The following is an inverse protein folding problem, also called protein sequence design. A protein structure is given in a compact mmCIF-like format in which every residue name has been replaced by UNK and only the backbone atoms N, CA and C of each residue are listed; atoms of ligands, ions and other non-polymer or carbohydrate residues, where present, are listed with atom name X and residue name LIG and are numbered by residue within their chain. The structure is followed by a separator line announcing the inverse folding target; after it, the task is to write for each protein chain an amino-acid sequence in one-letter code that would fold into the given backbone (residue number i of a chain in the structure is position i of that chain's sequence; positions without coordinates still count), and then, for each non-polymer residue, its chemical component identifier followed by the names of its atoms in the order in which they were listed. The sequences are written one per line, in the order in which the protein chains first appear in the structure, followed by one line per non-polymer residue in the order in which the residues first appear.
data_IF_387460343371
#
_entry.id   IF_387460343371
#
_cell.length_a   1.000
_cell.length_b   1.000
_cell.length_c   1.000
_cell.angle_alpha   90.00
_cell.angle_beta   90.00
_cell.angle_gamma   90.00
#
_symmetry.space_group_name_H-M   'P 1'
#
loop_
_entity.id
_entity.type
_entity.pdbx_description
1 polymer ?
#
# COMPACT_ATOMS: atom_id res chain seq x y z
N UNK A 1 -22.06 14.12 -54.05
CA UNK A 1 -22.40 12.75 -53.08
C UNK A 1 -22.15 11.64 -52.22
N UNK A 2 -20.85 11.52 -52.65
CA UNK A 2 -20.03 10.67 -51.48
C UNK A 2 -19.82 11.41 -50.20
N UNK A 3 -20.05 12.71 -50.03
CA UNK A 3 -20.33 13.36 -48.58
C UNK A 3 -21.46 13.33 -47.77
N UNK A 4 -22.62 13.28 -48.65
CA UNK A 4 -24.33 13.06 -48.28
C UNK A 4 -23.99 11.47 -47.26
N UNK A 5 -23.78 10.43 -48.19
CA UNK A 5 -23.80 9.37 -48.13
C UNK A 5 -23.02 8.60 -46.57
N UNK A 6 -21.89 9.51 -46.30
CA UNK A 6 -21.33 9.21 -45.40
C UNK A 6 -21.68 10.03 -43.90
N UNK A 7 -22.53 11.27 -43.98
CA UNK A 7 -22.98 11.46 -43.16
C UNK A 7 -24.38 11.11 -42.95
N UNK A 8 -25.23 10.87 -43.85
CA UNK A 8 -26.07 9.45 -43.41
C UNK A 8 -25.96 8.16 -42.94
N UNK A 9 -24.48 7.91 -43.41
CA UNK A 9 -23.98 6.36 -42.92
C UNK A 9 -23.78 7.05 -40.90
N UNK A 10 -23.50 7.63 -40.72
CA UNK A 10 -23.00 8.76 -39.46
C UNK A 10 -23.91 9.12 -39.03
N UNK A 11 -25.22 9.28 -39.06
CA UNK A 11 -26.42 9.48 -38.59
C UNK A 11 -27.01 8.09 -37.98
N UNK A 12 -27.43 7.25 -39.09
CA UNK A 12 -27.60 6.02 -38.76
C UNK A 12 -27.34 5.30 -37.83
N UNK A 13 -25.47 4.96 -37.93
CA UNK A 13 -25.15 4.45 -36.83
C UNK A 13 -25.06 5.03 -35.34
N UNK A 14 -25.06 6.36 -35.26
CA UNK A 14 -25.33 7.09 -34.03
C UNK A 14 -26.99 7.16 -33.61
N UNK A 15 -27.49 6.88 -34.33
CA UNK A 15 -29.24 6.38 -33.99
C UNK A 15 -29.11 5.21 -33.47
N UNK A 16 -28.92 4.00 -34.44
CA UNK A 16 -28.62 2.50 -33.72
C UNK A 16 -28.09 2.21 -32.81
N UNK A 17 -26.88 3.06 -32.18
CA UNK A 17 -26.36 2.95 -30.76
C UNK A 17 -27.22 3.54 -29.69
N UNK A 18 -27.54 4.80 -29.94
CA UNK A 18 -29.07 5.59 -28.67
C UNK A 18 -29.71 4.17 -28.75
N UNK A 19 -30.35 3.89 -29.59
CA UNK A 19 -31.67 2.72 -29.48
C UNK A 19 -30.79 1.78 -28.38
N UNK A 20 -29.70 0.95 -28.87
CA UNK A 20 -29.38 0.03 -28.33
C UNK A 20 -28.71 0.49 -26.86
N UNK A 21 -28.56 1.43 -26.66
CA UNK A 21 -28.05 2.31 -25.29
C UNK A 21 -29.33 2.23 -24.16
N UNK A 22 -30.60 2.93 -24.87
CA UNK A 22 -31.62 2.97 -24.18
C UNK A 22 -32.13 1.79 -23.52
N UNK A 23 -31.85 0.74 -24.79
CA UNK A 23 -32.23 -0.70 -24.04
C UNK A 23 -31.93 -1.11 -23.12
N UNK A 24 -30.63 -1.13 -22.99
CA UNK A 24 -29.64 -2.11 -22.01
C UNK A 24 -30.47 -1.46 -20.76
N UNK A 25 -30.14 -0.25 -20.90
CA UNK A 25 -30.52 1.26 -19.25
C UNK A 25 -31.90 0.43 -18.96
N UNK A 26 -32.62 0.38 -19.87
CA UNK A 26 -34.44 -0.37 -19.90
C UNK A 26 -34.36 -1.53 -18.86
N UNK A 27 -33.83 -2.55 -19.93
CA UNK A 27 -33.75 -3.73 -19.08
C UNK A 27 -33.03 -4.00 -17.82
N UNK A 28 -32.09 -3.28 -17.49
CA UNK A 28 -31.27 -3.42 -16.29
C UNK A 28 -32.61 -2.32 -15.32
N UNK A 29 -33.21 -1.48 -15.19
CA UNK A 29 -34.33 -1.19 -14.53
C UNK A 29 -35.25 -1.84 -14.44
N UNK A 30 -35.55 -3.01 -15.30
CA UNK A 30 -36.80 -4.38 -15.39
C UNK A 30 -36.37 -5.10 -14.68
N UNK A 31 -35.31 -5.83 -14.19
CA UNK A 31 -34.81 -6.98 -13.49
C UNK A 31 -35.47 -6.29 -12.14
N UNK A 32 -36.04 -7.97 -11.89
CA UNK A 32 -36.03 -9.04 -10.88
C UNK A 32 -35.05 -8.76 -9.61
N UNK A 33 -35.19 -8.56 -8.55
CA UNK A 33 -34.26 -9.34 -7.09
C UNK A 33 -33.58 -10.92 -7.97
N UNK A 34 -32.17 -10.70 -7.74
CA UNK A 34 -32.04 -12.15 -7.60
C UNK A 34 -31.61 -12.65 -9.36
N UNK A 35 -31.81 -11.42 -9.97
CA UNK A 35 -31.57 -12.16 -11.43
C UNK A 35 -30.54 -12.04 -11.94
N UNK A 36 -29.53 -12.56 -12.46
CA UNK A 36 -28.44 -12.69 -13.08
C UNK A 36 -28.42 -12.33 -15.04
N UNK A 37 -27.94 -10.74 -14.74
CA UNK A 37 -28.19 -10.52 -16.00
C UNK A 37 -26.65 -9.98 -17.05
N UNK A 38 -27.15 -11.18 -17.88
CA UNK A 38 -25.58 -10.88 -19.08
C UNK A 38 -25.84 -9.91 -19.98
N UNK A 39 -24.74 -9.11 -20.17
CA UNK A 39 -24.31 -7.55 -20.91
C UNK A 39 -23.97 -8.38 -22.32
N UNK A 40 -24.71 -8.41 -23.03
CA UNK A 40 -24.61 -8.54 -24.25
C UNK A 40 -23.43 -8.11 -25.49
N UNK A 41 -22.29 -9.09 -25.86
CA UNK A 41 -21.17 -8.60 -26.88
C UNK A 41 -21.10 -7.60 -27.41
N UNK A 42 -19.84 -6.70 -27.48
CA UNK A 42 -19.50 -5.67 -28.19
C UNK A 42 -19.68 -4.56 -27.38
N UNK A 43 -19.81 -3.48 -27.91
CA UNK A 43 -19.25 -1.75 -26.97
C UNK A 43 -20.69 -1.60 -26.24
N UNK A 44 -20.70 -1.31 -25.02
CA UNK A 44 -21.85 -1.29 -23.91
C UNK A 44 -21.39 -0.01 -23.36
N UNK A 45 -22.54 1.30 -23.52
CA UNK A 45 -21.79 2.38 -22.76
C UNK A 45 -22.53 2.90 -21.65
N UNK A 46 -22.17 3.55 -20.78
CA UNK A 46 -22.17 3.70 -19.42
C UNK A 46 -23.59 3.65 -18.96
N UNK A 47 -23.81 2.88 -17.69
CA UNK A 47 -25.40 2.75 -16.96
C UNK A 47 -24.99 2.71 -15.33
N UNK A 48 -26.40 2.79 -14.84
CA UNK A 48 -26.68 2.18 -13.81
C UNK A 48 -27.39 0.97 -13.28
N UNK A 49 -27.47 0.28 -12.03
CA UNK A 49 -27.17 -0.06 -11.30
C UNK A 49 -28.54 -0.09 -10.27
N UNK A 50 -29.90 -0.12 -10.14
CA UNK A 50 -30.72 0.68 -9.33
C UNK A 50 -31.71 -0.65 -8.59
N UNK A 51 -31.51 -1.65 -9.10
CA UNK A 51 -32.65 -3.13 -8.82
C UNK A 51 -31.23 -3.92 -7.92
N UNK A 52 -32.07 -4.10 -6.29
CA UNK A 52 -30.52 -4.90 -5.73
C UNK A 52 -30.96 -6.27 -5.67
N UNK A 53 -29.92 -6.62 -5.37
CA UNK A 53 -29.95 -7.69 -5.24
C UNK A 53 -29.76 -9.01 -6.64
N UNK A 54 -29.24 -8.44 -7.94
CA UNK A 54 -28.60 -8.82 -8.86
C UNK A 54 -27.52 -8.78 -9.29
N UNK A 55 -27.24 -9.66 -10.29
CA UNK A 55 -25.75 -9.73 -10.44
C UNK A 55 -25.83 -9.21 -12.40
N UNK A 56 -25.06 -8.62 -12.38
CA UNK A 56 -24.64 -8.08 -13.47
C UNK A 56 -23.33 -8.39 -13.89
N UNK A 57 -22.97 -9.38 -15.11
CA UNK A 57 -22.22 -9.40 -15.20
C UNK A 57 -21.93 -9.79 -17.41
N UNK A 58 -20.49 -9.80 -17.70
CA UNK A 58 -20.11 -10.12 -18.98
C UNK A 58 -19.98 -10.81 -19.63
N UNK A 59 -20.47 -10.73 -21.00
CA UNK A 59 -19.75 -12.33 -22.28
C UNK A 59 -18.40 -11.70 -22.33
N UNK A 60 -17.94 -12.67 -22.51
CA UNK A 60 -16.21 -12.40 -22.74
C UNK A 60 -15.37 -11.15 -24.01
N UNK A 61 -16.50 -10.99 -24.73
CA UNK A 61 -16.69 -9.81 -26.00
C UNK A 61 -16.95 -8.61 -25.26
N UNK A 62 -17.66 -8.57 -24.42
CA UNK A 62 -18.45 -7.07 -24.01
C UNK A 62 -17.19 -5.93 -23.63
N UNK A 63 -17.34 -4.92 -23.88
CA UNK A 63 -16.24 -3.78 -23.54
C UNK A 63 -17.59 -2.35 -23.09
N UNK A 64 -17.30 -2.46 -21.60
CA UNK A 64 -18.20 -0.98 -20.87
C UNK A 64 -16.98 -0.29 -21.14
N UNK A 65 -17.92 1.15 -22.45
CA UNK A 65 -16.67 2.35 -22.23
C UNK A 65 -17.09 3.44 -21.96
N UNK A 66 -17.21 3.99 -20.79
CA UNK A 66 -17.27 5.39 -20.49
C UNK A 66 -17.62 6.47 -21.19
N UNK A 67 -16.62 6.21 -22.88
CA UNK A 67 -16.80 7.44 -23.44
C UNK A 67 -15.77 9.16 -23.42
N UNK A 68 -14.67 8.69 -22.22
CA UNK A 68 -14.29 9.37 -21.66
C UNK A 68 -14.69 10.71 -20.87
N UNK A 69 -15.57 10.17 -20.14
CA UNK A 69 -16.59 11.07 -19.39
C UNK A 69 -17.31 10.72 -18.35
N UNK A 70 -17.24 10.83 -17.24
CA UNK A 70 -18.02 10.57 -15.91
C UNK A 70 -17.53 9.62 -15.01
N UNK A 71 -18.59 8.27 -14.87
CA UNK A 71 -18.30 7.40 -14.25
C UNK A 71 -19.36 6.42 -15.28
N UNK A 72 -18.71 5.06 -15.55
CA UNK A 72 -18.98 4.58 -16.11
C UNK A 72 -20.38 3.25 -16.01
N UNK A 73 -19.85 2.75 -14.45
CA UNK A 73 -20.66 1.74 -13.76
C UNK A 73 -20.83 2.77 -12.84
N UNK A 74 -22.37 2.98 -12.11
CA UNK A 74 -22.87 3.71 -11.09
C UNK A 74 -23.60 2.25 -10.54
N UNK A 75 -23.53 2.12 -9.38
CA UNK A 75 -24.46 1.25 -8.55
C UNK A 75 -24.85 1.71 -7.48
N UNK A 76 -26.12 2.04 -7.37
CA UNK A 76 -27.22 2.61 -6.07
C UNK A 76 -27.88 1.63 -5.41
N UNK A 77 -27.89 0.30 -5.93
CA UNK A 77 -29.25 -0.35 -5.06
C UNK A 77 -27.94 -1.59 -4.24
N UNK A 78 -28.53 -2.05 -3.12
CA UNK A 78 -28.15 -3.01 -2.25
C UNK A 78 -27.70 -4.41 -2.61
N UNK A 79 -26.86 -5.14 -2.28
CA UNK A 79 -26.33 -6.35 -2.89
C UNK A 79 -26.06 -6.50 -4.46
N UNK A 80 -26.02 -5.36 -5.02
CA UNK A 80 -25.38 -5.97 -6.29
C UNK A 80 -24.06 -6.62 -6.89
N UNK A 81 -24.09 -7.59 -7.43
CA UNK A 81 -22.88 -8.31 -7.94
C UNK A 81 -22.60 -7.47 -8.99
N UNK A 82 -21.47 -7.16 -9.56
CA UNK A 82 -20.87 -6.67 -10.87
C UNK A 82 -19.28 -7.65 -11.19
N UNK A 83 -19.44 -8.73 -12.24
CA UNK A 83 -18.66 -9.04 -12.34
C UNK A 83 -17.83 -9.47 -14.05
N UNK A 84 -16.76 -9.99 -13.90
CA UNK A 84 -16.36 -10.75 -15.00
C UNK A 84 -16.27 -9.91 -16.49
N UNK A 85 -16.55 -7.84 -16.25
CA UNK A 85 -16.14 -6.85 -17.28
C UNK A 85 -15.29 -6.27 -17.56
N UNK A 86 -14.74 -6.07 -18.75
CA UNK A 86 -13.89 -5.14 -19.29
C UNK A 86 -14.06 -4.01 -19.38
N UNK A 87 -14.28 -2.94 -18.71
CA UNK A 87 -14.37 -1.57 -18.63
C UNK A 87 -13.34 -0.41 -18.66
N UNK A 88 -13.41 0.51 -19.63
CA UNK A 88 -12.87 1.23 -20.40
C UNK A 88 -13.19 2.66 -20.00
N UNK A 89 -12.36 3.82 -20.40
CA UNK A 89 -12.19 5.29 -21.37
C UNK A 89 -12.88 5.70 -20.40
N UNK A 90 -13.43 5.46 -18.73
CA UNK A 90 -14.46 6.58 -18.15
C UNK A 90 -13.77 8.18 -18.07
N UNK A 91 -14.20 8.99 -17.05
CA UNK A 91 -13.59 10.16 -17.06
C UNK A 91 -12.39 10.36 -16.14
N UNK A 92 -12.09 11.75 -16.23
CA UNK A 92 -10.87 12.36 -15.47
C UNK A 92 -10.38 13.27 -14.41
N UNK A 93 -12.04 13.82 -14.76
CA UNK A 93 -12.35 14.74 -13.02
C UNK A 93 -11.73 13.82 -11.84
N UNK A 94 -11.21 14.38 -10.88
CA UNK A 94 -10.71 13.53 -9.77
C UNK A 94 -11.99 14.69 -8.88
N UNK A 95 -12.15 15.97 -8.83
CA UNK A 95 -13.50 16.72 -8.12
C UNK A 95 -15.06 16.08 -8.12
N UNK A 96 -15.37 15.40 -9.35
CA UNK A 96 -16.59 15.11 -10.04
C UNK A 96 -16.28 12.98 -9.71
N UNK A 97 -15.26 12.52 -9.03
CA UNK A 97 -15.57 11.63 -8.83
C UNK A 97 -15.80 10.35 -9.94
N UNK A 98 -14.93 10.51 -10.80
CA UNK A 98 -15.29 10.17 -12.07
C UNK A 98 -14.21 8.71 -12.06
N UNK A 99 -15.30 7.61 -12.21
CA UNK A 99 -14.70 6.03 -11.80
C UNK A 99 -15.12 5.33 -12.56
N UNK A 100 -14.54 4.13 -12.94
CA UNK A 100 -14.40 3.08 -13.77
C UNK A 100 -16.21 2.18 -13.15
N UNK A 101 -16.20 1.95 -11.85
CA UNK A 101 -17.22 1.92 -11.39
C UNK A 101 -17.44 2.62 -9.46
N UNK A 102 -18.31 3.39 -9.95
CA UNK A 102 -18.92 4.05 -8.33
C UNK A 102 -19.50 3.45 -7.41
N UNK A 103 -19.87 3.17 -6.46
CA UNK A 103 -20.88 2.26 -5.52
C UNK A 103 -21.29 3.46 -4.77
N UNK A 104 -22.44 3.87 -4.62
CA UNK A 104 -23.03 4.69 -3.83
C UNK A 104 -23.35 4.56 -2.98
N UNK A 105 -23.57 5.42 -2.01
CA UNK A 105 -24.03 5.34 -0.08
C UNK A 105 -24.77 4.53 -0.14
N UNK A 106 -25.98 4.08 -1.07
CA UNK A 106 -27.43 3.70 -0.13
C UNK A 106 -26.23 1.99 -0.68
N UNK A 107 -25.98 1.77 -1.29
CA UNK A 107 -25.60 0.35 -2.00
C UNK A 107 -24.14 -0.35 -1.19
N UNK A 108 -25.73 -1.56 -0.20
CA UNK A 108 -24.75 -1.68 1.04
C UNK A 108 -23.93 -3.63 0.34
N UNK A 109 -23.50 -3.85 0.72
CA UNK A 109 -23.14 -5.24 0.10
C UNK A 109 -22.96 -5.61 -1.17
N UNK A 110 -22.35 -4.62 -1.79
CA UNK A 110 -22.41 -4.74 -3.34
C UNK A 110 -21.09 -5.46 -3.44
N UNK A 111 -20.78 -6.30 -4.91
CA UNK A 111 -19.71 -7.08 -5.00
C UNK A 111 -18.93 -6.56 -5.98
N UNK A 112 -17.78 -5.86 -6.05
CA UNK A 112 -17.54 -5.58 -7.70
C UNK A 112 -16.24 -6.62 -8.08
N UNK A 113 -16.04 -7.87 -8.71
CA UNK A 113 -15.20 -9.16 -8.96
C UNK A 113 -14.73 -9.14 -10.62
N UNK A 114 -13.52 -9.88 -10.36
CA UNK A 114 -13.12 -10.27 -11.88
C UNK A 114 -12.84 -9.08 -12.77
N UNK A 115 -13.26 -7.97 -12.83
CA UNK A 115 -13.47 -7.14 -13.23
C UNK A 115 -11.54 -6.47 -14.32
N UNK A 116 -11.95 -6.12 -15.79
CA UNK A 116 -10.19 -5.67 -15.57
C UNK A 116 -11.03 -4.31 -16.00
N UNK A 117 -10.39 -3.41 -15.30
CA UNK A 117 -10.54 -1.73 -15.23
C UNK A 117 -9.53 -0.65 -15.76
N UNK A 118 -9.32 -0.21 -16.87
CA UNK A 118 -8.28 0.54 -17.30
C UNK A 118 -8.81 2.07 -17.45
N UNK A 119 -8.32 2.95 -16.60
CA UNK A 119 -8.37 4.31 -17.26
C UNK A 119 -8.40 5.51 -16.17
N UNK A 120 -8.04 6.77 -16.21
CA UNK A 120 -7.41 7.72 -15.72
C UNK A 120 -7.66 7.96 -14.39
N UNK A 121 -9.13 8.65 -14.32
CA UNK A 121 -9.73 8.68 -12.32
C UNK A 121 -9.56 7.58 -11.48
N UNK A 122 -10.67 7.31 -10.70
CA UNK A 122 -10.60 6.46 -10.06
C UNK A 122 -11.09 5.00 -10.42
N UNK A 123 -10.55 3.57 -9.98
CA UNK A 123 -10.80 2.56 -10.79
C UNK A 123 -11.99 1.69 -10.25
N UNK A 124 -12.25 2.00 -8.65
CA UNK A 124 -13.34 1.75 -8.21
C UNK A 124 -13.53 2.30 -6.88
N UNK A 125 -14.41 3.20 -6.51
CA UNK A 125 -14.89 4.61 -5.83
C UNK A 125 -16.08 3.59 -4.92
N UNK A 126 -16.07 4.01 -3.48
CA UNK A 126 -16.82 3.12 -2.74
C UNK A 126 -16.96 4.06 -1.39
N UNK A 127 -18.59 4.85 -1.85
CA UNK A 127 -18.88 6.02 -1.28
C UNK A 127 -19.46 5.74 -0.03
N UNK A 128 -18.91 5.63 1.68
CA UNK A 128 -20.10 5.48 2.50
C UNK A 128 -20.87 3.68 2.79
N UNK A 129 -20.55 2.95 1.79
CA UNK A 129 -20.59 1.60 1.53
C UNK A 129 -20.22 0.69 2.69
N UNK A 130 -21.61 0.41 3.36
CA UNK A 130 -20.80 -1.00 4.29
C UNK A 130 -20.89 -2.35 3.77
N UNK A 131 -19.92 -3.27 4.34
CA UNK A 131 -19.62 -4.50 3.50
C UNK A 131 -19.85 -4.65 2.21
N UNK A 132 -19.07 -3.92 1.40
CA UNK A 132 -18.52 -3.86 0.64
C UNK A 132 -17.29 -5.22 0.04
N UNK A 133 -17.75 -5.83 -1.18
CA UNK A 133 -16.60 -6.68 -1.32
C UNK A 133 -15.74 -5.93 -3.02
N UNK A 134 -14.16 -6.05 -3.00
CA UNK A 134 -13.86 -5.61 -4.54
C UNK A 134 -12.74 -7.10 -4.33
N UNK A 135 -12.91 -7.66 -5.41
CA UNK A 135 -12.13 -9.14 -5.28
C UNK A 135 -11.50 -9.70 -6.89
N UNK A 136 -10.73 -9.56 -6.92
CA UNK A 136 -9.81 -9.94 -8.11
C UNK A 136 -9.59 -9.68 -9.63
N UNK A 137 -10.27 -7.96 -8.78
CA UNK A 137 -10.39 -7.27 -9.94
C UNK A 137 -8.10 -7.31 -10.53
N UNK A 138 -8.17 -6.76 -11.93
CA UNK A 138 -7.11 -6.23 -12.56
C UNK A 138 -7.60 -4.82 -12.51
N UNK A 139 -6.81 -3.87 -12.39
CA UNK A 139 -6.94 -2.62 -12.20
C UNK A 139 -5.32 -1.48 -12.64
N UNK A 140 -6.01 -0.81 -14.19
CA UNK A 140 -4.58 -0.05 -14.61
C UNK A 140 -5.58 1.28 -14.59
N UNK A 141 -3.92 2.09 -14.41
CA UNK A 141 -4.12 3.50 -14.20
C UNK A 141 -3.73 3.86 -15.52
N UNK A 142 -3.41 5.88 -16.21
CA UNK A 142 -2.93 5.76 -17.43
C UNK A 142 -1.23 6.23 -16.77
N UNK A 143 -0.02 5.31 -17.75
CA UNK A 143 1.00 5.69 -17.58
C UNK A 143 1.34 6.74 -18.02
N UNK A 144 0.95 7.62 -19.15
CA UNK A 144 1.50 8.57 -20.07
C UNK A 144 1.21 9.71 -18.68
N UNK A 145 -0.01 9.65 -17.63
CA UNK A 145 0.16 11.12 -17.20
C UNK A 145 0.66 11.27 -15.97
N UNK A 146 1.45 12.30 -15.09
CA UNK A 146 2.02 12.17 -13.96
C UNK A 146 1.65 11.62 -12.82
N UNK A 147 1.90 10.79 -11.66
CA UNK A 147 0.93 9.92 -11.10
C UNK A 147 0.34 10.46 -10.18
N UNK A 148 0.81 12.10 -9.31
CA UNK A 148 -0.17 12.88 -8.89
C UNK A 148 -1.67 13.30 -9.32
N UNK A 149 -1.39 13.32 -10.99
CA UNK A 149 -3.03 13.38 -11.91
C UNK A 149 -4.02 12.54 -11.96
N UNK A 150 -3.27 11.39 -11.50
CA UNK A 150 -4.08 9.98 -11.59
C UNK A 150 -5.34 9.80 -10.20
N UNK A 151 -5.90 9.15 -10.50
CA UNK A 151 -7.24 8.69 -9.64
C UNK A 151 -6.71 7.37 -8.96
N UNK A 152 -7.18 6.95 -8.05
CA UNK A 152 -6.65 5.81 -6.98
C UNK A 152 -7.47 4.64 -7.49
N UNK A 153 -6.37 3.50 -7.53
CA UNK A 153 -7.21 2.29 -7.93
C UNK A 153 -8.41 1.70 -7.07
N UNK A 154 -8.54 1.99 -5.94
CA UNK A 154 -9.67 1.79 -4.99
C UNK A 154 -9.58 2.48 -4.28
N UNK A 155 -10.64 3.37 -3.87
CA UNK A 155 -10.75 4.40 -2.97
C UNK A 155 -12.09 4.67 -2.34
N UNK A 156 -11.69 3.63 -0.80
CA UNK A 156 -12.94 3.79 0.76
C UNK A 156 -13.28 5.02 0.80
N UNK A 157 -14.13 5.34 0.97
CA UNK A 157 -14.43 6.99 1.56
C UNK A 157 -15.75 6.22 2.65
N UNK A 158 -15.21 6.08 3.57
CA UNK A 158 -16.13 6.54 4.88
C UNK A 158 -16.99 5.06 5.12
N UNK A 159 -15.90 4.38 5.23
CA UNK A 159 -16.51 2.80 4.44
C UNK A 159 -16.37 1.88 5.47
N UNK A 160 -17.23 0.85 5.90
CA UNK A 160 -16.98 -0.13 7.28
C UNK A 160 -17.41 -1.91 6.93
N UNK A 161 -16.73 -2.44 7.04
CA UNK A 161 -16.62 -4.07 7.10
C UNK A 161 -16.27 -4.16 5.50
N UNK A 162 -15.48 -3.27 4.43
CA UNK A 162 -14.98 -4.02 3.79
C UNK A 162 -14.28 -5.36 3.36
N UNK A 163 -14.30 -6.24 2.32
CA UNK A 163 -13.14 -6.87 2.08
C UNK A 163 -12.52 -6.46 0.30
N UNK A 164 -11.48 -5.97 1.01
CA UNK A 164 -10.75 -5.60 -0.76
C UNK A 164 -9.29 -7.13 -0.47
N UNK A 165 -9.72 -7.93 -1.58
CA UNK A 165 -8.62 -9.04 -2.11
C UNK A 165 -8.54 -9.06 -3.17
N UNK A 166 -7.36 -9.48 -3.36
CA UNK A 166 -6.46 -10.46 -4.68
C UNK A 166 -6.47 -10.05 -5.70
N UNK A 167 -6.50 -8.46 -6.07
CA UNK A 167 -6.88 -7.32 -6.72
C UNK A 167 -5.34 -6.90 -7.72
N UNK A 168 -5.05 -6.70 -8.16
CA UNK A 168 -3.68 -6.45 -9.09
C UNK A 168 -4.01 -5.23 -9.34
N UNK A 169 -3.26 -3.42 -8.61
CA UNK A 169 -3.49 -2.71 -9.08
C UNK A 169 -2.22 -2.18 -9.54
N UNK A 170 -2.09 -1.53 -10.60
CA UNK A 170 -0.75 -0.91 -11.48
C UNK A 170 -1.11 0.81 -12.04
N UNK A 171 -0.24 1.31 -12.03
CA UNK A 171 -0.27 2.58 -12.48
C UNK A 171 -1.02 3.82 -12.68
N UNK A 172 -1.78 3.62 -10.90
CA UNK A 172 -2.47 4.82 -10.68
C UNK A 172 -1.83 5.30 -9.41
N UNK A 173 -2.89 6.64 -8.72
CA UNK A 173 -2.12 7.45 -8.09
C UNK A 173 -1.38 6.30 -7.03
N UNK A 174 -2.33 6.09 -5.91
CA UNK A 174 -2.18 5.22 -4.71
C UNK A 174 -3.35 3.73 -5.35
N UNK A 175 -2.90 3.03 -5.26
CA UNK A 175 -3.20 1.24 -5.28
C UNK A 175 -5.01 1.12 -5.01
N UNK A 176 -4.37 1.69 -3.41
CA UNK A 176 -5.94 1.18 -2.28
C UNK A 176 -5.58 2.69 -1.91
N UNK A 177 -7.08 3.44 -1.20
CA UNK A 177 -6.94 4.21 -0.29
C UNK A 177 -7.72 4.64 0.44
N UNK A 178 -7.78 4.56 1.41
CA UNK A 178 -8.49 4.21 3.05
C UNK A 178 -8.25 5.52 3.43
N UNK A 179 -10.19 6.26 3.72
CA UNK A 179 -9.84 7.33 4.46
C UNK A 179 -11.42 7.76 5.00
N UNK A 180 -11.16 7.27 6.43
CA UNK A 180 -12.20 7.42 7.61
C UNK A 180 -13.17 6.02 7.72
N UNK A 181 -12.37 5.13 7.06
CA UNK A 181 -13.27 3.53 6.82
C UNK A 181 -12.34 3.08 7.78
N UNK A 182 -13.12 2.20 8.81
CA UNK A 182 -12.56 0.98 9.57
C UNK A 182 -13.49 -0.41 9.52
N UNK A 183 -12.79 -1.11 10.53
CA UNK A 183 -12.95 -2.59 10.34
C UNK A 183 -12.57 -2.87 9.41
N UNK A 184 -12.07 -2.61 8.14
CA UNK A 184 -12.02 -3.38 6.64
C UNK A 184 -11.04 -3.97 6.64
N UNK A 185 -11.00 -5.23 5.70
CA UNK A 185 -9.92 -6.30 5.55
C UNK A 185 -9.30 -6.05 4.39
N UNK A 186 -7.99 -5.43 4.09
CA UNK A 186 -7.43 -5.61 2.80
C UNK A 186 -5.95 -6.92 2.76
N UNK A 187 -6.25 -7.88 1.91
CA UNK A 187 -5.61 -8.93 1.87
C UNK A 187 -5.34 -9.33 0.10
N UNK A 188 -4.24 -10.19 0.14
CA UNK A 188 -3.49 -10.57 -0.91
C UNK A 188 -3.78 -9.67 -1.98
N UNK A 189 -3.60 -8.28 -2.38
CA UNK A 189 -3.07 -7.63 -3.20
C UNK A 189 -2.06 -7.20 -3.69
N UNK A 190 -1.99 -7.39 -5.20
CA UNK A 190 -0.46 -6.92 -5.89
C UNK A 190 -0.82 -5.58 -6.66
N UNK A 191 0.49 -4.82 -6.16
CA UNK A 191 0.35 -3.08 -5.96
C UNK A 191 2.28 -3.13 -6.82
N UNK A 192 2.27 -2.61 -8.00
CA UNK A 192 3.46 -2.21 -8.43
C UNK A 192 2.88 -0.51 -9.30
N UNK A 193 4.35 0.14 -9.25
CA UNK A 193 4.67 1.24 -10.02
C UNK A 193 3.23 2.13 -9.47
N UNK A 194 3.70 2.78 -8.60
CA UNK A 194 2.50 3.98 -7.57
C UNK A 194 3.32 4.32 -7.01
N UNK A 195 2.64 5.66 -6.43
CA UNK A 195 2.95 6.48 -5.49
C UNK A 195 2.82 6.23 -4.18
N UNK A 196 1.78 5.62 -3.61
CA UNK A 196 1.85 4.75 -2.69
C UNK A 196 1.01 3.47 -2.65
N UNK A 197 1.27 2.30 -2.49
CA UNK A 197 0.64 1.19 -2.70
C UNK A 197 -0.64 1.02 -1.64
N UNK A 198 -0.54 0.81 -0.35
CA UNK A 198 -1.46 1.46 0.73
C UNK A 198 -1.30 2.64 1.36
N UNK A 199 -2.30 3.72 1.21
CA UNK A 199 -2.40 4.54 2.27
C UNK A 199 -3.88 4.99 2.72
N UNK A 200 -3.34 4.98 4.10
CA UNK A 200 -4.10 5.27 5.06
C UNK A 200 -4.61 6.45 5.47
N UNK A 201 -5.40 7.02 5.91
CA UNK A 201 -5.79 8.00 6.38
C UNK A 201 -6.95 8.13 7.87
N UNK A 202 -7.13 8.55 8.47
CA UNK A 202 -8.47 8.66 9.70
C UNK A 202 -8.81 7.33 9.74
N UNK A 203 -8.30 6.26 9.82
CA UNK A 203 -9.05 5.24 9.68
C UNK A 203 -8.48 3.99 10.88
N UNK A 204 -9.33 3.27 11.46
CA UNK A 204 -9.23 2.93 12.67
C UNK A 204 -9.49 1.13 12.49
N UNK A 205 -8.92 0.15 13.33
CA UNK A 205 -9.38 -1.18 13.73
C UNK A 205 -9.54 -2.26 11.87
N UNK A 206 -8.70 -1.96 11.28
CA UNK A 206 -8.57 -2.36 9.93
C UNK A 206 -7.46 -3.50 9.94
N UNK A 207 -7.96 -4.57 9.23
CA UNK A 207 -6.48 -6.09 9.02
C UNK A 207 -5.78 -5.33 7.85
N UNK A 208 -4.80 -5.40 7.39
CA UNK A 208 -4.17 -5.58 6.28
C UNK A 208 -2.97 -6.68 6.43
N UNK A 209 -3.00 -7.58 5.73
CA UNK A 209 -2.68 -8.94 5.36
C UNK A 209 -2.35 -9.57 4.07
N UNK A 210 -0.72 -10.33 4.24
CA UNK A 210 -0.43 -10.76 2.82
C UNK A 210 -0.56 -9.52 1.63
N UNK A 211 0.03 -8.48 1.24
CA UNK A 211 -0.09 -7.66 0.33
C UNK A 211 1.25 -7.43 0.08
N UNK A 212 1.11 -7.39 -1.39
CA UNK A 212 2.97 -7.17 -1.96
C UNK A 212 2.87 -5.68 -2.98
N UNK A 213 3.43 -4.57 -2.39
CA UNK A 213 4.07 -3.93 -2.96
C UNK A 213 5.58 -3.67 -3.22
N UNK A 214 5.72 -3.26 -5.21
CA UNK A 214 6.39 -3.67 -6.04
C UNK A 214 6.96 -2.50 -6.01
N UNK A 215 8.22 -1.76 -6.52
CA UNK A 215 8.71 -0.43 -6.95
C UNK A 215 7.73 0.60 -7.00
N UNK A 216 7.03 1.21 -5.55
CA UNK A 216 6.30 2.15 -5.31
C UNK A 216 7.09 3.79 -4.60
N UNK A 217 6.57 4.87 -4.88
CA UNK A 217 7.32 5.67 -3.97
C UNK A 217 7.58 5.01 -2.66
N UNK A 218 5.99 4.72 -2.18
CA UNK A 218 6.01 4.12 -0.78
C UNK A 218 5.38 2.72 -0.85
N UNK A 219 5.33 1.92 -0.29
CA UNK A 219 4.76 0.57 -0.28
C UNK A 219 3.70 0.79 0.84
N UNK A 220 3.65 1.28 2.38
CA UNK A 220 2.66 1.15 3.26
C UNK A 220 2.54 2.39 3.53
N UNK A 221 1.89 3.61 3.64
CA UNK A 221 1.92 4.84 4.20
C UNK A 221 0.64 5.06 5.07
N UNK A 222 0.99 4.42 6.47
CA UNK A 222 -0.12 4.75 7.16
C UNK A 222 -0.24 5.81 7.73
N UNK A 223 -1.36 6.39 8.51
CA UNK A 223 -1.56 7.83 8.53
C UNK A 223 -2.30 8.51 9.60
N UNK A 224 -2.35 8.86 10.64
CA UNK A 224 -3.14 9.48 11.42
C UNK A 224 -4.64 8.06 11.71
N UNK A 225 -4.08 6.98 12.13
CA UNK A 225 -4.74 6.11 12.36
C UNK A 225 -4.63 5.14 13.05
N UNK A 226 -5.30 4.39 14.15
CA UNK A 226 -4.65 3.63 15.64
C UNK A 226 -5.47 1.79 15.01
N UNK A 227 -5.22 1.15 15.89
CA UNK A 227 -5.14 -0.04 15.73
C UNK A 227 -5.72 -0.92 14.62
N UNK A 228 -4.41 -1.22 13.98
CA UNK A 228 -4.01 -1.63 12.60
C UNK A 228 -3.23 -2.93 13.04
N UNK A 229 -4.19 -3.40 12.59
CA UNK A 229 -3.37 -4.69 12.35
C UNK A 229 -2.93 -5.42 10.87
N UNK A 230 -1.19 -5.59 10.74
CA UNK A 230 -0.25 -5.13 9.55
C UNK A 230 0.41 -6.59 10.02
N UNK A 231 0.05 -7.56 8.86
CA UNK A 231 0.34 -9.21 9.14
C UNK A 231 1.22 -9.50 7.62
N UNK A 232 2.46 -10.10 7.78
CA UNK A 232 2.73 -10.85 6.98
C UNK A 232 2.35 -10.18 5.21
N UNK A 233 2.67 -8.61 5.23
CA UNK A 233 2.91 -7.76 4.13
C UNK A 233 4.58 -8.41 3.20
N UNK A 234 4.34 -7.52 2.45
CA UNK A 234 5.66 -6.99 1.60
C UNK A 234 5.94 -5.96 0.97
N UNK A 235 6.83 -5.61 1.23
CA UNK A 235 7.26 -3.77 0.46
C UNK A 235 8.99 -4.88 -0.23
N UNK A 236 9.04 -4.92 -1.43
CA UNK A 236 9.84 -4.90 -2.50
C UNK A 236 10.52 -4.15 -3.33
N UNK A 237 11.58 -3.21 -2.98
CA UNK A 237 12.45 -2.16 -3.77
C UNK A 237 11.44 -0.68 -3.91
N UNK A 238 11.16 -0.52 -3.02
CA UNK A 238 10.30 1.09 -3.27
C UNK A 238 11.58 2.06 -2.93
N UNK A 239 10.76 3.35 -3.24
CA UNK A 239 11.93 4.30 -3.42
C UNK A 239 12.14 4.83 -2.11
N UNK A 240 11.13 4.79 -1.35
CA UNK A 240 11.55 5.98 -0.22
C UNK A 240 11.35 5.92 0.93
N UNK A 241 10.27 5.09 1.30
CA UNK A 241 9.45 4.18 2.51
C UNK A 241 9.17 3.06 2.33
N UNK A 242 9.25 1.57 3.02
CA UNK A 242 8.47 0.77 2.88
C UNK A 242 7.56 1.02 3.37
N UNK A 243 7.56 1.09 4.54
CA UNK A 243 6.23 1.08 5.71
C UNK A 243 6.68 2.58 6.78
N UNK A 244 5.64 3.88 5.89
CA UNK A 244 5.63 5.06 6.63
C UNK A 244 4.54 5.08 7.90
N UNK A 245 4.62 5.16 8.94
CA UNK A 245 3.75 5.89 10.05
C UNK A 245 3.73 7.00 10.50
N UNK A 246 2.45 7.49 10.44
CA UNK A 246 3.00 8.79 11.00
C UNK A 246 1.59 8.91 11.71
N UNK A 247 1.61 9.67 12.76
CA UNK A 247 0.48 9.52 14.04
C UNK A 247 -0.04 8.28 13.89
N UNK A 248 0.77 6.77 13.95
CA UNK A 248 -0.18 5.75 14.34
C UNK A 248 0.17 4.99 15.66
N UNK A 249 -1.22 4.85 15.94
CA UNK A 249 -0.71 4.62 17.74
C UNK A 249 -1.74 3.29 17.91
N UNK A 250 -0.79 2.04 18.87
CA UNK A 250 -1.78 0.99 19.49
C UNK A 250 -1.62 0.25 18.49
N UNK A 251 -0.97 0.03 17.08
CA UNK A 251 -1.21 -0.92 16.17
C UNK A 251 -0.06 -2.24 16.22
N UNK A 252 -0.26 -3.09 15.44
CA UNK A 252 0.45 -4.28 15.42
C UNK A 252 1.26 -4.69 14.51
N UNK A 253 2.49 -4.62 14.15
CA UNK A 253 3.19 -4.77 12.79
C UNK A 253 3.88 -6.27 13.06
N UNK A 254 3.27 -7.41 12.66
CA UNK A 254 4.00 -8.47 12.46
C UNK A 254 4.33 -9.24 11.04
N UNK A 255 5.71 -10.35 11.00
CA UNK A 255 5.46 -10.89 10.06
C UNK A 255 6.14 -10.11 8.64
N UNK A 256 6.12 -9.04 8.49
CA UNK A 256 6.12 -7.99 7.40
C UNK A 256 7.58 -7.94 6.87
N UNK A 257 7.86 -8.02 5.78
CA UNK A 257 9.27 -8.37 4.58
C UNK A 257 8.75 -6.86 4.44
N UNK A 258 10.24 -6.50 4.54
CA UNK A 258 10.32 -5.19 3.40
C UNK A 258 12.02 -5.37 3.07
N UNK A 259 11.86 -5.29 1.74
CA UNK A 259 13.36 -5.60 1.19
C UNK A 259 13.74 -4.46 0.63
N UNK A 260 14.90 -3.85 0.10
CA UNK A 260 15.22 -3.01 -1.00
C UNK A 260 15.37 -1.52 -0.94
N UNK A 261 14.63 -0.87 -0.08
CA UNK A 261 14.07 0.18 -0.57
C UNK A 261 15.44 1.15 -0.03
N UNK A 262 15.29 1.91 -1.21
CA UNK A 262 16.52 2.71 -1.62
C UNK A 262 16.12 3.91 -1.84
N UNK A 263 17.13 4.77 -2.10
CA UNK A 263 16.50 6.34 -2.64
C UNK A 263 16.08 6.62 -3.50
N UNK A 264 15.29 7.25 -3.59
CA UNK A 264 14.14 7.26 -5.19
C UNK A 264 15.13 8.14 -5.96
N UNK A 265 15.06 8.02 -7.35
CA UNK A 265 16.22 8.17 -8.50
C UNK A 265 16.07 9.54 -8.92
N UNK A 266 15.14 10.47 -8.14
CA UNK A 266 14.70 11.98 -8.10
C UNK A 266 15.33 12.69 -6.97
N UNK A 267 15.56 11.83 -6.34
CA UNK A 267 16.32 12.57 -4.98
C UNK A 267 17.61 13.08 -5.46
N UNK A 268 18.03 14.30 -5.62
CA UNK A 268 19.43 14.78 -5.79
C UNK A 268 20.37 14.02 -5.39
N UNK A 269 21.78 14.16 -5.32
CA UNK A 269 22.54 13.25 -4.28
C UNK A 269 22.78 13.66 -3.43
N UNK A 270 22.34 14.88 -3.41
CA UNK A 270 23.33 15.95 -1.79
C UNK A 270 22.23 16.10 -1.31
N UNK A 271 20.87 15.93 -1.04
CA UNK A 271 19.11 15.90 -0.40
C UNK A 271 19.57 15.13 0.96
N UNK A 272 20.04 15.86 2.48
CA UNK A 272 19.99 15.17 3.55
C UNK A 272 18.51 14.68 3.73
N UNK A 273 18.29 13.11 4.11
CA UNK A 273 17.31 12.55 4.71
C UNK A 273 16.48 12.18 3.66
N UNK A 274 17.27 11.98 1.91
CA UNK A 274 16.31 11.55 1.21
C UNK A 274 16.87 9.86 0.87
N UNK A 275 17.68 9.54 1.92
CA UNK A 275 17.87 8.23 1.68
C UNK A 275 16.59 6.50 2.13
N UNK A 276 16.55 5.64 1.62
CA UNK A 276 15.51 4.80 1.76
C UNK A 276 15.36 4.35 2.73
N UNK A 277 14.17 4.14 3.47
CA UNK A 277 13.72 3.54 4.77
C UNK A 277 12.84 2.33 4.56
N UNK A 278 13.34 1.41 5.12
CA UNK A 278 12.66 0.21 5.43
C UNK A 278 10.86 0.57 6.16
N UNK A 279 11.59 1.42 7.44
CA UNK A 279 10.44 1.36 7.83
C UNK A 279 10.91 3.56 8.50
N UNK A 280 9.68 4.25 8.59
CA UNK A 280 9.70 5.40 9.36
C UNK A 280 8.68 5.60 10.05
N UNK A 281 9.32 5.72 11.33
CA UNK A 281 8.25 6.34 12.32
C UNK A 281 8.43 8.00 13.02
N UNK A 282 6.84 8.26 12.53
CA UNK A 282 7.18 9.87 12.87
C UNK A 282 5.90 9.93 14.08
N UNK A 283 5.71 10.27 15.11
CA UNK A 283 4.93 10.68 15.91
C UNK A 283 4.29 9.37 16.17
N UNK A 284 4.79 8.07 16.19
CA UNK A 284 3.53 6.92 16.39
C UNK A 284 4.22 5.94 17.89
N UNK A 285 3.06 5.79 18.71
CA UNK A 285 3.30 5.80 19.77
C UNK A 285 3.09 4.27 20.16
N UNK A 286 3.21 3.59 21.13
CA UNK A 286 2.75 2.15 21.47
C UNK A 286 1.91 1.34 20.69
N UNK A 287 2.98 1.04 19.82
CA UNK A 287 3.04 0.03 18.75
C UNK A 287 3.77 -1.13 18.90
N UNK A 288 3.58 -2.44 18.48
CA UNK A 288 4.16 -3.54 18.48
C UNK A 288 5.06 -3.94 17.32
N UNK A 289 5.99 -4.19 17.07
CA UNK A 289 6.52 -4.59 15.75
C UNK A 289 7.47 -5.91 16.49
N UNK A 290 6.90 -7.36 15.96
CA UNK A 290 8.09 -8.37 16.24
C UNK A 290 7.94 -9.45 14.45
N UNK A 291 9.06 -9.80 14.79
CA UNK A 291 8.88 -11.25 13.76
C UNK A 291 8.96 -10.51 11.99
N UNK A 292 9.16 -9.04 12.48
CA UNK A 292 9.21 -8.65 11.02
C UNK A 292 10.75 -8.54 10.35
N UNK A 293 10.76 -9.11 9.16
CA UNK A 293 12.27 -8.66 8.38
C UNK A 293 12.52 -7.49 7.77
N UNK A 294 13.34 -6.58 8.35
CA UNK A 294 13.73 -5.33 7.61
C UNK A 294 15.12 -5.61 7.05
N UNK A 295 15.15 -5.59 5.38
CA UNK A 295 17.11 -6.12 4.88
C UNK A 295 17.33 -5.43 3.76
N UNK A 296 18.59 -5.63 3.04
CA UNK A 296 18.87 -4.69 2.27
C UNK A 296 18.44 -2.96 1.72
N UNK A 297 18.28 -2.04 2.79
CA UNK A 297 17.76 -0.78 2.25
C UNK A 297 19.04 0.15 3.22
N UNK A 298 18.42 1.58 2.54
CA UNK A 298 19.53 2.22 3.12
C UNK A 298 19.37 2.39 4.68
N UNK A 299 18.37 2.76 5.13
CA UNK A 299 18.35 2.32 6.24
C UNK A 299 16.90 1.37 7.04
N UNK A 300 17.29 0.75 7.94
CA UNK A 300 16.80 -0.30 8.35
C UNK A 300 15.44 0.34 8.93
N UNK A 301 15.38 1.28 10.37
CA UNK A 301 14.33 2.25 10.80
C UNK A 301 14.73 3.22 10.73
N UNK A 302 14.16 4.36 10.56
CA UNK A 302 14.41 5.57 10.88
C UNK A 302 13.21 6.54 11.88
N UNK A 303 13.78 6.16 13.22
CA UNK A 303 12.87 6.57 14.29
C UNK A 303 13.03 8.07 14.82
N UNK A 304 11.45 8.95 14.84
CA UNK A 304 12.07 10.39 15.07
C UNK A 304 11.82 10.48 16.62
N UNK A 305 11.71 11.61 17.00
CA UNK A 305 11.42 12.22 18.43
C UNK A 305 10.02 12.70 18.55
N UNK A 306 9.34 11.57 19.58
CA UNK A 306 8.23 11.61 19.73
C UNK A 306 7.58 10.63 19.02
N UNK A 307 8.28 9.27 18.98
CA UNK A 307 7.71 8.17 18.08
C UNK A 307 8.43 7.25 19.84
N UNK A 308 7.76 7.52 20.66
CA UNK A 308 8.55 6.72 22.22
C UNK A 308 7.31 5.54 22.51
N UNK A 309 7.38 4.56 23.15
CA UNK A 309 6.56 3.43 23.90
C UNK A 309 6.20 2.39 22.82
N UNK A 310 7.71 2.12 21.53
CA UNK A 310 7.09 1.15 20.61
C UNK A 310 7.80 -0.36 21.14
N UNK A 311 7.29 -1.27 21.45
CA UNK A 311 7.64 -2.64 21.44
C UNK A 311 8.06 -2.86 19.92
N UNK A 312 9.63 -3.46 20.31
CA UNK A 312 10.51 -4.24 19.08
C UNK A 312 10.96 -5.23 19.40
N UNK A 313 10.63 -6.41 19.27
CA UNK A 313 11.41 -7.39 19.78
C UNK A 313 11.52 -8.54 18.77
N UNK A 314 12.21 -9.62 18.41
CA UNK A 314 11.96 -10.54 17.76
C UNK A 314 12.26 -10.44 16.64
N UNK A 315 12.27 -9.00 15.70
CA UNK A 315 12.51 -8.97 14.41
C UNK A 315 14.13 -9.04 13.72
N UNK A 316 14.08 -8.76 12.71
CA UNK A 316 15.44 -9.36 11.85
C UNK A 316 15.83 -8.07 10.66
N UNK A 317 17.10 -7.84 11.39
CA UNK A 317 17.72 -6.57 10.83
C UNK A 317 18.92 -6.48 9.68
N UNK A 318 18.79 -7.15 8.49
CA UNK A 318 19.68 -7.60 7.73
C UNK A 318 20.26 -6.95 6.36
N UNK A 319 21.33 -7.10 6.36
CA UNK A 319 22.33 -6.30 5.67
C UNK A 319 22.00 -4.56 5.11
N UNK A 320 21.74 -3.96 6.16
CA UNK A 320 20.94 -2.45 5.88
C UNK A 320 22.28 -1.64 6.12
N UNK A 321 22.21 -0.26 5.31
CA UNK A 321 23.18 0.10 5.09
C UNK A 321 23.69 1.26 6.60
N UNK A 322 22.38 1.27 7.10
CA UNK A 322 22.57 1.71 8.51
C UNK A 322 20.97 0.89 8.88
N UNK A 323 21.27 0.01 10.21
CA UNK A 323 20.48 -0.81 11.38
C UNK A 323 19.26 0.76 11.71
N UNK A 324 19.95 1.41 12.20
CA UNK A 324 18.52 2.41 12.83
C UNK A 324 19.33 3.94 13.04
N UNK A 325 18.79 4.62 12.90
CA UNK A 325 18.20 5.91 12.67
C UNK A 325 17.45 6.59 13.73
N UNK A 326 18.17 7.15 14.94
CA UNK A 326 17.28 7.64 16.34
C UNK A 326 18.06 8.96 16.50
N UNK A 327 17.28 9.96 16.32
CA UNK A 327 17.80 11.36 17.09
C UNK A 327 16.61 11.83 18.14
N UNK A 328 16.90 11.40 19.45
CA UNK A 328 16.27 11.84 20.59
C UNK A 328 16.80 11.30 21.89
N UNK A 329 16.58 12.54 22.85
CA UNK A 329 16.80 12.41 24.12
C UNK A 329 16.56 11.22 25.06
N UNK A 330 16.13 10.20 24.98
CA UNK A 330 15.51 9.38 25.61
C UNK A 330 16.03 7.84 24.82
N UNK A 331 16.61 6.92 26.05
CA UNK A 331 17.19 5.58 25.70
C UNK A 331 15.95 5.00 25.32
N UNK A 332 16.03 4.17 24.60
CA UNK A 332 14.81 3.27 24.02
C UNK A 332 15.54 1.90 24.17
N UNK A 333 14.45 0.88 25.13
CA UNK A 333 14.79 -0.57 25.04
C UNK A 333 14.46 -1.53 24.16
N UNK A 334 14.96 -2.45 22.78
CA UNK A 334 14.43 -2.91 22.02
C UNK A 334 14.63 -4.45 22.40
N UNK A 335 14.51 -4.49 23.87
CA UNK A 335 13.96 -6.10 23.76
C UNK A 335 12.59 -6.39 25.13
N UNK A 336 12.13 -7.28 24.99
CA UNK A 336 10.84 -7.79 25.57
C UNK A 336 11.16 -9.01 26.29
N UNK A 337 10.82 -9.10 27.53
CA UNK A 337 10.71 -10.67 28.09
C UNK A 337 12.05 -11.23 28.02
N UNK A 338 13.27 -10.76 28.01
CA UNK A 338 14.48 -11.49 27.44
C UNK A 338 14.87 -11.58 25.90
N UNK A 339 13.96 -11.42 25.21
CA UNK A 339 14.09 -11.59 23.50
C UNK A 339 13.81 -10.18 23.09
N UNK A 340 15.18 -9.66 22.23
CA UNK A 340 15.48 -9.05 21.19
C UNK A 340 15.41 -8.98 19.69
N UNK A 341 15.90 -8.41 19.05
CA UNK A 341 16.33 -8.76 17.56
C UNK A 341 17.43 -8.95 17.18
N UNK A 342 17.79 -9.83 15.87
CA UNK A 342 18.90 -10.13 14.67
C UNK A 342 19.01 -8.81 14.63
N UNK A 343 20.37 -8.64 14.32
CA UNK A 343 21.13 -7.86 13.85
C UNK A 343 22.41 -8.11 13.09
N UNK A 344 22.50 -8.00 11.78
CA UNK A 344 23.81 -8.67 11.02
C UNK A 344 24.81 -8.25 10.79
N UNK A 345 24.64 -6.99 11.75
CA UNK A 345 26.22 -6.25 12.20
C UNK A 345 26.72 -6.45 13.55
N UNK A 346 25.97 -7.60 14.05
CA UNK A 346 26.31 -7.66 15.62
C UNK A 346 27.35 -8.58 15.52
N UNK A 347 28.48 -8.10 16.96
CA UNK A 347 29.70 -9.08 16.72
C UNK A 347 29.90 -9.24 18.09
N UNK A 348 28.72 -9.60 19.00
CA UNK A 348 28.93 -10.18 20.09
C UNK A 348 29.07 -11.43 20.59
N UNK A 349 29.38 -12.18 21.84
CA UNK A 349 28.84 -13.54 21.71
C UNK A 349 27.80 -13.82 22.58
N UNK A 350 28.09 -15.46 22.32
CA UNK A 350 27.12 -15.96 23.36
C UNK A 350 27.55 -17.23 24.04
N UNK A 351 27.74 -16.80 25.58
CA UNK A 351 29.04 -18.02 26.03
C UNK A 351 28.35 -19.33 26.47
N UNK A 352 26.70 -19.18 27.02
CA UNK A 352 26.33 -20.10 27.38
C UNK A 352 25.44 -20.59 26.28
N UNK A 353 25.27 -20.12 25.20
CA UNK A 353 24.76 -20.70 23.84
C UNK A 353 23.14 -20.99 24.10
N UNK A 354 22.72 -19.93 24.34
CA UNK A 354 21.14 -19.99 24.60
C UNK A 354 20.41 -19.31 23.77
N UNK A 355 21.65 -18.73 22.51
CA UNK A 355 21.14 -18.01 21.38
C UNK A 355 20.74 -16.37 21.51
N UNK A 356 20.80 -15.87 22.72
CA UNK A 356 21.29 -14.62 22.76
C UNK A 356 22.24 -14.04 23.09
N UNK A 357 23.14 -13.08 22.82
CA UNK A 357 24.17 -12.42 22.75
C UNK A 357 24.04 -11.62 24.76
N UNK A 358 25.24 -11.73 24.87
CA UNK A 358 25.82 -11.55 26.23
C UNK A 358 26.02 -10.23 26.62
N UNK A 359 26.38 -9.68 25.30
CA UNK A 359 26.28 -7.83 25.27
C UNK A 359 25.44 -7.07 24.60
N UNK A 360 25.15 -6.32 24.95
CA UNK A 360 23.86 -5.57 24.47
C UNK A 360 24.42 -4.61 23.18
N UNK A 361 23.45 -4.90 21.93
CA UNK A 361 23.63 -3.92 20.68
C UNK A 361 23.18 -2.63 20.89
N UNK A 362 24.19 -1.63 20.64
CA UNK A 362 23.88 -0.21 20.56
C UNK A 362 23.73 0.02 18.99
N UNK A 363 22.87 0.01 18.49
CA UNK A 363 23.47 0.19 16.75
C UNK A 363 23.36 2.00 16.31
N UNK A 364 23.65 3.02 17.81
CA UNK A 364 24.16 4.59 17.86
C UNK A 364 24.91 4.82 18.47
N UNK A 365 25.80 5.64 17.90
CA UNK A 365 26.97 6.24 18.33
C UNK A 365 27.25 7.62 18.37
N UNK A 366 27.77 8.28 19.60
CA UNK A 366 27.35 10.14 19.57
C UNK A 366 28.23 10.25 18.42
N UNK A 367 29.43 9.50 17.48
CA UNK A 367 29.54 10.52 16.28
C UNK A 367 28.23 10.25 15.03
N UNK A 368 27.13 9.34 15.08
CA UNK A 368 26.61 8.97 14.31
C UNK A 368 25.16 10.05 15.09
N UNK A 369 25.20 10.41 16.29
CA UNK A 369 24.16 11.74 16.57
C UNK A 369 25.24 13.29 15.52
N UNK A 370 26.40 13.13 16.25
CA UNK A 370 27.07 14.21 16.00
C UNK A 370 26.75 14.55 14.24
N UNK A 371 27.18 14.07 13.54
CA UNK A 371 26.30 13.32 12.11
C UNK A 371 24.87 13.40 11.61
N UNK A 372 24.14 13.80 12.59
CA UNK A 372 22.52 13.40 11.91
C UNK A 372 22.13 14.97 12.73
N UNK A 373 23.04 15.58 13.40
CA UNK A 373 22.50 16.93 13.63
C UNK A 373 23.43 17.90 13.37
N UNK A 374 24.47 18.12 12.49
CA UNK A 374 25.30 18.60 11.46
C UNK A 374 25.78 17.93 10.34
N UNK A 375 24.68 17.79 9.16
CA UNK A 375 25.05 16.82 8.07
C UNK A 375 26.20 16.99 7.39
N UNK A 376 26.69 18.64 7.52
CA UNK A 376 28.26 19.15 6.43
C UNK A 376 29.09 18.10 7.39
N UNK A 377 29.26 17.55 8.42
CA UNK A 377 30.73 17.21 9.26
C UNK A 377 30.74 15.79 8.69
N UNK A 378 29.75 14.97 7.43
CA UNK A 378 30.23 14.02 6.50
C UNK A 378 30.88 14.10 5.83
N UNK A 379 31.48 15.56 5.63
CA UNK A 379 32.74 15.30 5.02
C UNK A 379 34.15 14.55 5.84
N UNK A 380 34.04 14.90 7.21
CA UNK A 380 34.79 14.29 7.60
C UNK A 380 35.05 12.55 8.72
N UNK A 381 33.81 12.25 7.88
CA UNK A 381 33.27 10.58 8.67
C UNK A 381 34.61 9.78 8.14
N UNK A 382 35.79 9.81 7.17
CA UNK A 382 36.30 9.38 7.05
C UNK A 382 37.75 9.66 7.46
N UNK A 383 37.84 10.68 8.86
CA UNK A 383 39.44 11.41 9.01
C UNK A 383 39.58 10.77 10.51
N UNK A 384 41.21 10.55 10.65
CA UNK A 384 41.49 10.03 11.95
C UNK A 384 40.73 10.71 13.22
N UNK A 385 40.53 11.74 12.90
CA UNK A 385 39.92 12.47 14.48
C UNK A 385 38.69 12.13 14.59
N UNK A 386 37.57 11.02 13.77
CA UNK A 386 36.55 10.72 13.81
C UNK A 386 36.71 8.99 14.49
N UNK A 387 37.90 8.62 13.64
CA UNK A 387 37.92 7.27 14.22
C UNK A 387 38.40 7.06 15.33
N UNK A 388 39.18 8.10 16.21
CA UNK A 388 40.15 8.82 17.05
C UNK A 388 38.63 8.53 18.53
N UNK A 389 38.12 9.57 17.78
CA UNK A 389 36.84 9.88 18.77
C UNK A 389 36.05 8.56 19.06
N UNK A 390 35.37 7.60 17.93
CA UNK A 390 35.26 6.36 18.01
C UNK A 390 35.78 5.29 19.29
N UNK A 391 37.05 5.59 18.70
CA UNK A 391 37.66 4.28 19.99
C UNK A 391 37.92 5.03 21.43
N UNK A 392 38.15 6.43 21.63
CA UNK A 392 38.08 7.04 22.63
C UNK A 392 36.53 6.45 23.57
N UNK A 393 35.55 6.60 22.70
CA UNK A 393 33.78 5.94 23.24
C UNK A 393 33.89 4.71 23.54
N UNK A 394 34.93 4.12 22.75
CA UNK A 394 34.76 2.34 23.20
C UNK A 394 35.18 2.27 24.20
N UNK A 395 36.62 3.00 24.04
CA UNK A 395 37.21 2.94 25.63
C UNK A 395 37.08 3.18 26.56
N UNK A 396 36.37 4.02 26.86
CA UNK A 396 35.62 5.53 27.82
C UNK A 396 34.34 5.96 27.58
N UNK A 397 33.46 4.79 27.84
CA UNK A 397 32.07 4.83 27.34
C UNK A 397 31.47 6.18 29.06
N UNK A 398 32.15 7.11 29.14
CA UNK A 398 31.76 7.92 30.43
C UNK A 398 30.17 8.57 29.75
N UNK A 399 30.13 8.75 28.29
CA UNK A 399 29.27 9.66 28.28
C UNK A 399 28.19 8.73 26.89
N UNK A 400 27.52 7.87 27.45
CA UNK A 400 26.63 7.28 26.75
C UNK A 400 25.62 8.27 26.00
N UNK A 401 25.37 8.61 24.84
CA UNK A 401 23.76 9.11 24.54
C UNK A 401 22.86 8.50 24.39
N UNK A 402 21.70 9.29 24.53
CA UNK A 402 20.74 8.70 24.14
C UNK A 402 20.29 7.82 23.43
N UNK A 403 20.34 7.08 22.86
CA UNK A 403 20.09 5.84 21.26
C UNK A 403 19.32 4.91 21.88
N UNK A 404 18.52 3.85 20.55
CA UNK A 404 18.72 2.29 20.55
C UNK A 404 19.49 1.60 21.55
N UNK A 405 18.83 0.71 22.32
CA UNK A 405 19.48 -0.34 22.78
C UNK A 405 18.72 -1.49 23.31
N UNK A 406 19.42 -2.66 22.46
CA UNK A 406 18.87 -4.11 22.67
C UNK A 406 19.46 -4.91 22.99
N UNK A 407 19.12 -5.35 24.77
CA UNK A 407 19.85 -5.78 25.75
C UNK A 407 19.76 -7.37 25.67
N UNK A 408 18.64 -8.16 24.96
CA UNK A 408 18.81 -9.32 24.54
C UNK A 408 19.34 -9.65 22.67
N UNK A 409 20.12 -9.34 22.45
CA UNK A 409 20.16 -9.38 20.84
C UNK A 409 20.01 -10.96 20.39
N UNK A 410 19.69 -11.46 19.27
CA UNK A 410 19.54 -12.46 18.61
C UNK A 410 20.54 -12.99 18.14
N UNK A 411 21.55 -13.96 18.50
CA UNK A 411 22.37 -14.57 17.42
C UNK A 411 22.14 -15.05 15.83
N UNK A 412 20.52 -15.74 16.06
CA UNK A 412 20.20 -15.91 14.47
C UNK A 412 19.04 -15.41 14.37
N UNK A 413 18.71 -15.12 12.93
CA UNK A 413 17.64 -14.53 12.59
C UNK A 413 16.21 -15.35 12.89
N UNK A 414 15.23 -14.87 13.90
CA UNK A 414 14.21 -15.24 13.79
C UNK A 414 13.21 -16.34 12.52
N UNK A 415 13.41 -17.52 12.62
CA UNK A 415 12.42 -18.12 11.49
C UNK A 415 10.96 -17.85 11.03
N UNK A 416 11.41 -16.91 9.76
CA UNK A 416 10.04 -16.46 9.61
C UNK A 416 8.87 -17.48 9.78
N UNK A 417 7.53 -16.91 9.89
CA UNK A 417 6.24 -18.13 9.75
C UNK A 417 6.19 -18.77 8.50
N UNK A 418 6.12 -19.61 8.07
CA UNK A 418 6.08 -20.05 6.63
C UNK A 418 4.64 -19.40 6.13
N UNK A 419 4.35 -18.39 5.23
CA UNK A 419 3.55 -17.59 4.64
C UNK A 419 3.26 -19.07 3.28
N UNK A 420 2.11 -19.46 3.50
CA UNK A 420 1.88 -20.89 2.65
C UNK A 420 1.95 -19.55 1.08
N UNK A 421 2.77 -20.06 -0.03
CA UNK A 421 3.04 -19.87 -1.31
C UNK A 421 2.12 -19.09 -2.00
N UNK A 422 1.38 -17.77 -2.12
CA UNK A 422 0.17 -17.38 -2.48
C UNK A 422 0.03 -17.85 -3.91
N UNK A 423 -1.23 -18.58 -4.24
CA UNK A 423 -1.95 -19.40 -5.11
C UNK A 423 -1.36 -18.33 -6.33
N UNK A 424 -0.65 -18.59 -7.18
CA UNK A 424 -0.62 -18.66 -8.74
C UNK A 424 -1.36 -18.36 -9.37
N UNK A 425 -2.18 -17.08 -8.96
CA UNK A 425 -3.31 -16.85 -10.67
C UNK A 425 -3.38 -17.19 -11.72
N UNK A 426 -4.10 -18.74 -11.97
CA UNK A 426 -3.82 -18.71 -13.58
C UNK A 426 -3.86 -18.28 -14.68
N UNK A 427 -4.74 -16.91 -14.42
CA UNK A 427 -4.47 -15.88 -15.15
C UNK A 427 -4.16 -14.31 -16.05
N UNK A 428 -2.63 -14.86 -15.20
CA UNK A 428 -1.34 -13.93 -15.62
C UNK A 428 -0.55 -14.32 -16.66
N UNK A 429 -1.11 -14.54 -17.99
CA UNK A 429 -0.69 -14.34 -19.18
C UNK A 429 0.11 -13.47 -19.44
N UNK A 430 1.37 -12.92 -19.46
CA UNK A 430 1.81 -11.93 -20.04
C UNK A 430 1.96 -12.09 -21.63
N UNK A 431 1.47 -11.06 -22.23
CA UNK A 431 0.91 -11.11 -23.67
C UNK A 431 2.65 -10.59 -23.94
N UNK A 432 2.95 -11.53 -25.11
CA UNK A 432 3.97 -11.47 -25.83
C UNK A 432 4.42 -10.17 -26.77
#
# INVERSE_FOLDING_TARGET
MHHILRLVAALTVALLSLTAQADIQQQLDALEPGVVFELPPGQVSPFVIRVAGVTVRCHGDTLVDGGGQGTTVLIEAAGVTFSGCAVRNWGRDLNKLDAGVFVAREARGVTVADNNLQGKAFGVWLDATPDATVLGNVIRGDASMRSNDRGNGIHLFNVQGALIEGNDIRQTRDAIYIETSNNNRIRNNVMADLRYGIHYMYSMDNLLENNVTRGTRTGYALMQSKRLTVLNNRSENDENYGILMNFITQSELRGNVVTGVSKGQFAGALMSGAEGKAVFIYNSLYNTFTDNVFANSDIGIHLTAGSEDNAMFNNAFVNNQRQVKYVATRTQEWSQDGVGNYWSDYLGWDRNQDGTGDVPYEPNDNVDRLLWTYPEAKVLMFSPAVDTLRWVQDAFPVIKSAGVQDAHPLMYPPEPERVPSAVSNPNSAEPQ
#
